data_IF_270395814480
#
_entry.id   IF_270395814480
#
_cell.length_a   1.000
_cell.length_b   1.000
_cell.length_c   1.000
_cell.angle_alpha   90.00
_cell.angle_beta   90.00
_cell.angle_gamma   90.00
#
_symmetry.space_group_name_H-M   'P 1'
#
loop_
_entity.id
_entity.type
_entity.pdbx_description
1 polymer ?
#
# COMPACT_ATOMS: atom_id res chain seq x y z
N UNK A 1 14.52 -11.47 4.01
CA UNK A 1 14.57 -11.11 2.69
C UNK A 1 15.18 -12.57 1.87
N UNK A 2 16.52 -12.81 2.35
CA UNK A 2 17.26 -13.53 1.91
C UNK A 2 17.27 -14.87 1.47
N UNK A 3 16.32 -15.59 2.47
CA UNK A 3 15.50 -17.03 2.34
C UNK A 3 14.34 -17.04 1.55
N UNK A 4 13.73 -16.15 0.66
CA UNK A 4 13.04 -15.72 -0.40
C UNK A 4 13.06 -15.46 -1.94
N UNK A 5 14.81 -14.62 -2.06
CA UNK A 5 15.02 -14.53 -2.55
C UNK A 5 14.89 -14.82 -3.89
N UNK A 6 14.86 -15.80 -4.20
CA UNK A 6 15.04 -17.07 -5.49
C UNK A 6 13.11 -16.53 -5.45
N UNK A 7 12.43 -16.07 -4.80
CA UNK A 7 10.76 -16.00 -5.38
C UNK A 7 10.44 -14.15 -5.61
N UNK A 8 11.82 -13.42 -5.88
CA UNK A 8 11.56 -12.22 -6.17
C UNK A 8 12.40 -11.83 -7.45
N UNK A 9 11.54 -11.01 -8.08
CA UNK A 9 12.07 -10.68 -9.28
C UNK A 9 12.96 -9.05 -8.85
N UNK A 10 13.83 -8.32 -9.51
CA UNK A 10 14.50 -7.22 -8.96
C UNK A 10 14.33 -6.19 -10.41
N UNK A 11 14.02 -5.02 -10.09
CA UNK A 11 14.21 -3.96 -11.06
C UNK A 11 15.38 -2.96 -10.69
N UNK A 12 16.56 -2.69 -10.72
CA UNK A 12 17.35 -2.06 -10.44
C UNK A 12 17.80 -0.74 -11.00
N UNK A 13 17.33 -0.47 -12.18
CA UNK A 13 16.97 0.70 -12.73
C UNK A 13 16.11 2.16 -12.81
N UNK A 14 15.49 1.88 -11.60
CA UNK A 14 14.14 2.43 -11.56
C UNK A 14 14.61 3.63 -11.77
N UNK A 15 13.84 4.98 -11.74
CA UNK A 15 13.78 6.54 -12.20
C UNK A 15 12.61 7.05 -11.87
N UNK A 16 12.96 7.76 -11.15
CA UNK A 16 11.88 9.38 -10.39
C UNK A 16 12.01 10.64 -10.81
N UNK A 17 10.94 11.19 -11.33
CA UNK A 17 10.44 12.70 -11.66
C UNK A 17 11.51 13.94 -10.25
N UNK A 18 11.71 13.69 -9.10
CA UNK A 18 11.85 14.71 -8.33
C UNK A 18 12.34 13.69 -6.52
N UNK A 19 13.29 14.22 -6.54
CA UNK A 19 13.72 14.04 -5.28
C UNK A 19 12.97 14.60 -3.83
N UNK A 20 11.73 15.44 -3.93
CA UNK A 20 10.58 15.85 -2.85
C UNK A 20 10.03 14.94 -2.64
N UNK A 21 10.32 14.40 -1.41
CA UNK A 21 8.77 13.14 -0.69
C UNK A 21 7.92 13.78 -1.54
N UNK A 22 7.04 15.05 -1.25
CA UNK A 22 5.86 15.15 -1.56
C UNK A 22 5.34 14.55 -2.83
N UNK A 23 6.52 14.88 -3.82
CA UNK A 23 6.06 15.07 -5.14
C UNK A 23 7.05 13.50 -5.72
N UNK A 24 7.51 12.91 -4.89
CA UNK A 24 8.05 11.85 -5.27
C UNK A 24 6.85 10.22 -4.96
N UNK A 25 6.24 10.45 -3.50
CA UNK A 25 4.99 9.66 -3.03
C UNK A 25 4.49 9.61 -3.99
N UNK A 26 3.57 10.74 -4.08
CA UNK A 26 2.40 10.87 -5.25
C UNK A 26 2.96 10.29 -6.50
N UNK A 27 3.94 10.56 -7.14
CA UNK A 27 4.75 9.61 -8.39
C UNK A 27 4.48 8.35 -8.23
N UNK A 28 5.18 7.87 -7.04
CA UNK A 28 4.88 6.06 -6.82
C UNK A 28 3.38 5.99 -6.67
N UNK A 29 2.40 6.19 -6.15
CA UNK A 29 1.17 6.06 -5.53
C UNK A 29 0.46 6.75 -6.64
N UNK A 30 0.37 6.93 -7.82
CA UNK A 30 -0.54 7.85 -8.80
C UNK A 30 0.23 7.69 -9.98
N UNK A 31 1.30 7.86 -10.28
CA UNK A 31 1.82 8.25 -11.22
C UNK A 31 1.84 9.29 -11.87
N UNK A 32 1.76 10.62 -10.82
CA UNK A 32 1.72 11.62 -11.25
C UNK A 32 2.11 12.74 -10.11
N UNK A 33 3.50 13.26 -10.25
CA UNK A 33 4.10 14.46 -9.23
C UNK A 33 2.73 15.14 -8.22
N UNK A 34 1.71 16.08 -8.75
CA UNK A 34 1.05 16.46 -8.52
C UNK A 34 -0.69 15.97 -7.91
N UNK A 35 -1.23 16.02 -6.84
CA UNK A 35 -2.33 15.86 -6.38
C UNK A 35 -3.33 15.65 -7.87
N UNK A 36 -4.31 15.36 -7.22
CA UNK A 36 -5.27 15.13 -8.06
C UNK A 36 -5.86 13.90 -8.70
N UNK A 37 -5.26 12.94 -8.83
CA UNK A 37 -4.91 12.02 -9.20
C UNK A 37 -5.62 10.56 -8.32
N UNK A 38 -6.12 9.44 -9.20
CA UNK A 38 -6.02 8.22 -8.21
C UNK A 38 -5.09 7.68 -7.95
N UNK A 39 -4.72 6.78 -6.65
CA UNK A 39 -4.02 5.93 -6.52
C UNK A 39 -4.04 4.37 -7.30
N UNK A 40 -2.89 3.77 -7.18
CA UNK A 40 -2.89 2.60 -7.61
C UNK A 40 -4.17 1.53 -7.12
N UNK A 41 -4.34 1.52 -5.90
CA UNK A 41 -5.25 0.87 -4.93
C UNK A 41 -6.65 1.37 -5.65
N UNK A 42 -6.83 2.61 -6.03
CA UNK A 42 -7.77 2.97 -6.78
C UNK A 42 -8.13 2.73 -7.60
N UNK A 43 -7.20 1.96 -8.63
CA UNK A 43 -7.17 1.86 -10.18
C UNK A 43 -8.09 0.09 -9.94
N UNK A 44 -7.09 -0.60 -8.95
CA UNK A 44 -7.25 -1.81 -9.29
C UNK A 44 -8.80 -2.34 -8.96
N UNK A 45 -9.31 -1.58 -7.29
CA UNK A 45 -10.79 -1.30 -6.84
C UNK A 45 -11.79 -0.75 -8.24
N UNK A 46 -11.48 0.08 -8.98
CA UNK A 46 -12.04 0.66 -9.80
C UNK A 46 -12.51 -0.85 -10.43
N UNK A 47 -11.21 -1.33 -10.97
CA UNK A 47 -11.32 -2.18 -12.63
C UNK A 47 -11.39 -3.39 -12.11
N UNK A 48 -11.11 -3.98 -10.83
CA UNK A 48 -11.62 -5.13 -10.33
C UNK A 48 -13.27 -5.58 -9.54
N UNK A 49 -13.25 -4.42 -9.17
CA UNK A 49 -14.39 -4.45 -8.27
C UNK A 49 -14.12 -4.97 -6.50
N UNK A 50 -14.87 -5.97 -5.93
CA UNK A 50 -14.75 -6.35 -4.80
C UNK A 50 -15.58 -7.60 -5.09
N UNK A 51 -14.82 -9.06 -4.71
CA UNK A 51 -15.65 -10.23 -4.36
C UNK A 51 -16.07 -10.14 -3.07
N UNK A 52 -15.76 -9.10 -1.96
CA UNK A 52 -16.10 -9.23 -1.05
C UNK A 52 -16.78 -8.24 -0.13
N UNK A 53 -18.35 -8.69 -0.04
CA UNK A 53 -18.96 -7.28 0.43
C UNK A 53 -19.18 -6.78 1.78
N UNK A 54 -17.99 -7.33 2.19
CA UNK A 54 -17.94 -7.40 4.00
C UNK A 54 -16.66 -6.52 3.96
N UNK A 55 -16.00 -6.69 3.44
CA UNK A 55 -14.58 -5.96 3.56
C UNK A 55 -14.12 -5.21 1.98
N UNK A 56 -13.61 -4.19 2.00
CA UNK A 56 -12.75 -2.61 0.96
C UNK A 56 -12.42 -3.75 0.13
N UNK A 57 -12.37 -3.68 -0.98
CA UNK A 57 -11.67 -3.94 -2.28
C UNK A 57 -10.03 -3.34 -1.88
N UNK A 58 -9.93 -2.22 -1.42
CA UNK A 58 -8.95 -1.48 -1.24
C UNK A 58 -8.36 -0.48 0.09
N UNK A 59 -7.39 -1.45 1.00
CA UNK A 59 -7.51 -1.04 2.45
C UNK A 59 -5.75 -0.77 2.28
N UNK A 60 -5.45 0.38 3.11
CA UNK A 60 -4.50 0.70 3.60
C UNK A 60 -3.83 0.81 5.16
N UNK A 61 -2.49 0.22 5.26
CA UNK A 61 -2.01 0.21 6.56
C UNK A 61 -0.33 1.07 6.89
N UNK A 62 -1.06 2.16 7.26
CA UNK A 62 0.02 3.40 7.22
C UNK A 62 1.14 3.02 8.21
N UNK A 63 2.03 3.80 8.46
CA UNK A 63 3.05 3.66 9.46
C UNK A 63 2.13 4.16 10.45
N UNK A 64 3.25 3.20 11.95
CA UNK A 64 2.13 3.50 13.24
C UNK A 64 2.91 4.79 13.40
N UNK A 65 3.77 5.57 13.15
CA UNK A 65 4.27 6.93 13.23
C UNK A 65 3.11 8.16 12.78
N UNK A 66 2.21 7.40 11.51
CA UNK A 66 1.14 8.21 11.04
C UNK A 66 1.51 7.84 9.52
N UNK A 67 1.21 9.32 8.45
CA UNK A 67 1.14 9.24 7.13
C UNK A 67 2.37 9.46 6.55
N UNK A 68 2.55 8.36 5.70
CA UNK A 68 3.67 9.37 4.35
C UNK A 68 2.72 10.57 3.76
N UNK A 69 4.29 11.27 3.39
CA UNK A 69 4.00 12.42 2.77
C UNK A 69 2.77 12.54 1.83
N UNK A 70 1.98 13.96 2.17
CA UNK A 70 1.00 13.96 1.08
C UNK A 70 -0.62 13.24 2.19
N UNK A 71 -0.42 12.49 2.94
CA UNK A 71 -1.13 11.23 3.54
C UNK A 71 -2.29 10.69 2.79
N UNK A 72 -3.28 11.08 2.65
CA UNK A 72 -4.65 10.26 2.39
C UNK A 72 -4.50 10.51 1.24
N UNK A 73 -4.05 11.55 0.78
CA UNK A 73 -3.86 11.76 -1.50
C UNK A 73 -3.34 10.84 -1.91
N UNK A 74 -2.28 10.44 -1.18
CA UNK A 74 -1.54 9.11 -1.47
C UNK A 74 -2.45 8.18 -2.53
N UNK A 75 -3.87 7.75 -1.81
CA UNK A 75 -4.63 6.90 -1.89
C UNK A 75 -6.33 7.32 -2.18
N UNK A 76 -6.12 8.70 -2.83
CA UNK A 76 -7.33 8.77 -2.83
C UNK A 76 -7.77 8.07 -4.25
N UNK A 77 -9.80 8.08 -4.33
CA UNK A 77 -10.18 8.02 -5.66
C UNK A 77 -10.21 9.30 -6.55
N UNK A 78 -10.25 10.22 -6.29
CA UNK A 78 -10.27 11.67 -6.81
C UNK A 78 -11.13 11.58 -7.75
N UNK A 79 -10.97 11.46 -8.99
CA UNK A 79 -12.25 11.12 -9.84
C UNK A 79 -13.28 9.87 -10.44
N UNK A 80 -12.61 8.81 -9.72
CA UNK A 80 -13.08 7.36 -10.00
C UNK A 80 -14.07 7.78 -9.07
N UNK A 81 -15.10 6.54 -9.01
CA UNK A 81 -15.76 6.57 -7.54
C UNK A 81 -16.10 6.44 -6.66
N UNK A 82 -16.18 7.42 -5.36
CA UNK A 82 -16.05 7.31 -3.84
C UNK A 82 -15.68 5.87 -3.33
N UNK A 83 -16.05 4.78 -3.51
CA UNK A 83 -15.98 3.35 -2.82
C UNK A 83 -14.76 2.72 -3.46
N UNK A 84 -14.14 3.78 -4.51
CA UNK A 84 -12.67 2.83 -5.23
C UNK A 84 -11.56 3.91 -3.61
N UNK A 85 -11.99 4.48 -2.77
CA UNK A 85 -10.94 5.18 -1.79
C UNK A 85 -10.76 4.10 -1.23
N UNK A 86 -9.54 3.96 -0.98
CA UNK A 86 -8.40 3.50 0.22
C UNK A 86 -9.35 3.53 1.40
N UNK A 87 -9.48 2.59 2.24
CA UNK A 87 -10.02 2.39 3.83
C UNK A 87 -8.91 2.17 4.56
N UNK A 88 -8.41 3.15 5.10
CA UNK A 88 -7.26 3.39 6.14
C UNK A 88 -7.67 2.42 7.50
N UNK A 89 -6.83 1.66 7.56
CA UNK A 89 -6.57 0.83 8.98
C UNK A 89 -5.25 0.80 10.01
N UNK A 90 -5.65 1.04 11.44
CA UNK A 90 -4.52 1.12 12.05
C UNK A 90 -4.32 -0.28 12.64
N UNK A 91 -3.36 -1.39 12.22
CA UNK A 91 -3.67 -2.54 13.08
C UNK A 91 -3.47 -2.88 14.74
N UNK A 92 -2.48 -1.47 15.11
CA UNK A 92 -2.07 -1.18 16.39
C UNK A 92 -2.18 -0.46 17.20
N UNK A 93 -3.42 0.30 16.78
CA UNK A 93 -4.22 0.88 17.93
C UNK A 93 -5.86 0.15 18.63
N UNK A 94 -5.93 0.61 19.79
CA UNK A 94 -7.40 -0.26 20.32
C UNK A 94 -8.69 -0.14 19.43
N UNK A 95 -8.41 1.33 18.43
CA UNK A 95 -9.63 1.22 17.93
C UNK A 95 -8.63 1.57 16.44
N UNK A 96 -8.60 0.38 15.43
CA UNK A 96 -7.78 0.38 13.96
C UNK A 96 -8.81 1.04 13.19
N UNK A 97 -10.04 1.53 12.84
CA UNK A 97 -10.79 2.32 12.50
C UNK A 97 -11.19 3.29 12.89
N UNK A 98 -11.32 4.66 12.43
CA UNK A 98 -11.52 5.43 13.13
C UNK A 98 -13.70 5.33 13.06
N UNK A 99 -14.05 6.17 14.15
CA UNK A 99 -15.36 6.22 13.89
C UNK A 99 -16.29 4.80 13.36
N UNK A 100 -15.49 3.65 13.81
CA UNK A 100 -16.23 2.60 13.75
C UNK A 100 -17.28 1.92 14.71
N UNK A 101 -17.29 2.68 16.18
CA UNK A 101 -18.27 2.08 17.37
C UNK A 101 -18.81 3.97 17.59
N UNK A 102 -20.18 3.84 17.54
CA UNK A 102 -20.79 5.20 18.48
C UNK A 102 -20.30 5.67 19.98
N UNK A 103 -20.27 6.53 19.98
CA UNK A 103 -19.42 6.98 21.35
C UNK A 103 -20.17 7.34 21.89
N UNK A 104 -21.12 6.91 22.73
CA UNK A 104 -22.24 7.20 23.28
C UNK A 104 -22.89 6.06 24.19
N UNK A 105 -23.20 5.93 25.86
CA UNK A 105 -23.39 5.34 26.45
C UNK A 105 -25.22 4.83 26.29
N UNK A 106 -25.64 6.02 25.58
CA UNK A 106 -27.13 5.31 25.37
C UNK A 106 -27.26 5.34 24.32
N UNK A 107 -26.37 4.66 23.21
CA UNK A 107 -26.33 3.76 22.09
C UNK A 107 -26.47 2.36 22.31
N UNK A 108 -27.65 1.54 21.74
CA UNK A 108 -27.65 0.18 22.00
C UNK A 108 -27.40 -0.48 20.75
N UNK A 109 -27.06 -1.64 20.66
CA UNK A 109 -27.24 -2.38 18.94
C UNK A 109 -28.02 -2.10 18.39
N UNK A 110 -29.53 -2.54 19.05
CA UNK A 110 -30.61 -1.88 18.41
C UNK A 110 -30.66 -0.73 18.05
N UNK A 111 -30.76 0.39 18.61
CA UNK A 111 -30.75 1.43 18.00
C UNK A 111 -30.13 2.28 17.12
N UNK A 112 -28.88 1.32 17.08
CA UNK A 112 -27.86 1.73 16.36
C UNK A 112 -28.43 1.10 14.80
N UNK A 113 -28.93 0.03 15.08
CA UNK A 113 -29.36 -0.78 13.52
C UNK A 113 -30.60 0.18 12.94
N UNK A 114 -31.32 0.60 13.84
CA UNK A 114 -32.56 0.95 13.49
C UNK A 114 -31.94 2.59 12.62
N UNK A 115 -31.08 3.21 13.34
CA UNK A 115 -30.55 4.51 12.79
C UNK A 115 -29.97 3.80 11.15
N UNK A 116 -28.82 3.42 11.41
CA UNK A 116 -28.75 2.88 9.86
C UNK A 116 -29.83 2.75 9.31
N UNK A 117 -30.59 1.80 9.61
CA UNK A 117 -32.01 1.37 8.92
C UNK A 117 -32.89 2.76 8.17
N UNK A 118 -32.71 3.91 8.92
CA UNK A 118 -33.19 4.82 8.93
C UNK A 118 -33.05 5.45 7.61
N UNK A 119 -31.04 5.61 8.00
CA UNK A 119 -30.18 6.10 6.92
C UNK A 119 -30.49 5.63 5.45
N UNK A 120 -30.70 4.43 5.64
CA UNK A 120 -30.61 3.78 4.31
C UNK A 120 -31.91 3.81 3.63
N UNK A 121 -33.42 4.21 4.31
CA UNK A 121 -33.99 4.07 4.13
C UNK A 121 -34.86 5.77 3.18
N UNK A 122 -33.94 7.11 3.91
CA UNK A 122 -33.92 7.82 3.23
C UNK A 122 -32.98 8.13 2.00
N UNK A 123 -32.04 7.49 2.42
CA UNK A 123 -30.81 7.38 1.15
C UNK A 123 -31.52 6.57 -0.32
N UNK A 124 -32.22 5.90 -0.01
CA UNK A 124 -33.22 5.43 -0.53
C UNK A 124 -33.95 6.00 -1.36
N UNK A 125 -34.40 6.87 -1.05
CA UNK A 125 -36.19 7.75 -1.26
C UNK A 125 -35.21 9.15 -1.99
N UNK A 126 -33.85 9.17 -1.46
CA UNK A 126 -33.15 9.97 -2.04
C UNK A 126 -32.84 9.89 -3.70
N UNK A 127 -32.37 8.52 -3.78
CA UNK A 127 -32.05 7.87 -4.70
C UNK A 127 -33.11 7.95 -5.75
N UNK A 128 -33.97 7.17 -5.75
CA UNK A 128 -35.71 7.50 -6.64
C UNK A 128 -35.48 8.84 -7.34
N UNK A 129 -35.16 10.00 -6.52
CA UNK A 129 -35.59 11.09 -7.56
C UNK A 129 -34.10 11.46 -7.76
N UNK A 130 -33.05 10.80 -8.15
CA UNK A 130 -32.03 11.11 -9.03
C UNK A 130 -31.27 10.08 -9.57
N UNK A 131 -32.06 9.17 -10.50
CA UNK A 131 -31.46 7.76 -10.97
C UNK A 131 -30.46 7.53 -11.46
N UNK A 132 -29.42 8.85 -12.00
CA UNK A 132 -28.73 9.10 -12.79
C UNK A 132 -27.38 9.68 -12.17
N UNK A 133 -26.90 9.88 -11.16
CA UNK A 133 -26.34 10.46 -10.30
C UNK A 133 -25.55 9.26 -9.58
N UNK A 134 -24.25 9.18 -10.70
CA UNK A 134 -23.69 7.60 -9.88
C UNK A 134 -22.45 8.24 -8.25
N UNK A 135 -22.58 9.71 -7.98
CA UNK A 135 -21.97 9.76 -6.99
C UNK A 135 -22.93 9.67 -5.66
N UNK A 136 -24.05 9.96 -5.68
CA UNK A 136 -24.82 9.58 -4.63
C UNK A 136 -25.02 7.62 -4.40
N UNK A 137 -25.05 7.08 -5.37
CA UNK A 137 -24.88 6.05 -5.02
C UNK A 137 -24.03 5.19 -4.29
N UNK A 138 -22.52 5.98 -5.43
CA UNK A 138 -21.29 5.58 -4.39
C UNK A 138 -21.09 6.05 -3.31
N UNK A 139 -22.46 7.10 -2.60
CA UNK A 139 -21.87 7.09 -1.10
C UNK A 139 -22.60 6.67 -0.28
N UNK A 140 -23.59 6.22 -0.81
CA UNK A 140 -24.63 5.23 -0.11
C UNK A 140 -23.78 3.62 0.00
N UNK A 141 -23.02 3.25 -1.16
CA UNK A 141 -22.11 2.11 -0.82
C UNK A 141 -21.23 2.41 -0.08
N UNK A 142 -20.57 3.53 -0.03
CA UNK A 142 -19.33 3.91 1.19
C UNK A 142 -20.18 4.07 2.34
N UNK A 143 -21.17 4.15 2.69
CA UNK A 143 -21.70 3.97 4.38
C UNK A 143 -22.22 2.29 4.77
N UNK A 144 -22.89 1.69 3.92
CA UNK A 144 -23.21 1.26 3.95
C UNK A 144 -21.98 -0.50 4.32
N UNK A 145 -21.09 0.21 3.38
CA UNK A 145 -19.67 -1.34 3.42
C UNK A 145 -18.64 -0.28 5.02
N UNK A 146 -19.06 0.99 5.53
CA UNK A 146 -18.35 1.55 6.76
C UNK A 146 -19.09 0.76 7.60
N UNK A 147 -20.38 0.18 7.61
CA UNK A 147 -21.18 0.01 8.58
C UNK A 147 -20.81 -2.01 8.84
N UNK A 148 -20.93 -2.40 8.02
CA UNK A 148 -20.26 -3.83 7.54
C UNK A 148 -18.87 -4.23 8.39
N UNK A 149 -18.05 -3.26 7.65
CA UNK A 149 -16.68 -3.15 8.22
C UNK A 149 -16.89 -3.31 9.97
N UNK A 150 -18.05 -2.57 10.27
CA UNK A 150 -17.92 -2.93 12.31
C UNK A 150 -18.41 -4.00 12.02
N UNK A 151 -18.54 -4.98 11.90
CA UNK A 151 -19.00 -6.16 12.26
C UNK A 151 -18.02 -7.19 11.81
N UNK A 152 -17.24 -6.87 10.60
CA UNK A 152 -16.58 -7.85 9.89
C UNK A 152 -15.13 -7.51 10.09
N UNK A 153 -14.16 -6.26 10.67
CA UNK A 153 -13.29 -5.97 10.46
C UNK A 153 -12.23 -6.78 11.70
N UNK A 154 -13.27 -6.79 12.98
CA UNK A 154 -12.46 -6.85 14.34
C UNK A 154 -12.24 -8.55 13.75
N UNK A 155 -13.01 -9.43 13.44
CA UNK A 155 -12.20 -10.87 12.75
C UNK A 155 -10.82 -10.64 11.64
N UNK A 156 -10.95 -9.94 10.80
CA UNK A 156 -9.81 -9.92 10.12
C UNK A 156 -8.32 -8.99 11.10
N UNK A 157 -8.72 -8.23 11.59
CA UNK A 157 -7.81 -7.87 12.55
C UNK A 157 -7.25 -8.90 14.09
N UNK A 158 -7.90 -9.31 14.46
CA UNK A 158 -7.96 -10.60 15.45
C UNK A 158 -6.95 -11.34 15.19
N UNK A 159 -5.39 -11.41 15.87
CA UNK A 159 -4.76 -12.17 15.57
C UNK A 159 -4.19 -12.99 16.66
N UNK A 160 -5.39 -13.09 17.97
CA UNK A 160 -5.38 -14.28 18.79
C UNK A 160 -5.76 -15.68 18.83
N UNK A 161 -6.24 -15.37 17.52
CA UNK A 161 -6.37 -17.22 16.57
C UNK A 161 -5.30 -17.64 15.85
N UNK A 162 -4.08 -16.73 16.00
CA UNK A 162 -3.15 -17.42 14.58
C UNK A 162 -2.01 -17.67 15.45
N UNK A 163 -1.78 -19.66 15.17
CA UNK A 163 -1.21 -20.00 15.46
C UNK A 163 0.27 -19.84 15.68
N UNK A 164 1.03 -19.71 17.08
CA UNK A 164 2.22 -19.05 17.34
C UNK A 164 3.18 -19.71 16.51
N UNK A 165 4.07 -20.47 15.51
CA UNK A 165 4.35 -20.49 14.67
C UNK A 165 4.58 -19.65 13.38
N UNK A 166 3.29 -18.99 13.19
CA UNK A 166 2.88 -17.85 12.55
C UNK A 166 3.69 -16.57 13.25
N UNK A 167 2.86 -16.56 14.35
CA UNK A 167 3.20 -15.44 15.22
C UNK A 167 4.75 -14.98 15.27
N UNK A 168 5.36 -15.72 15.27
CA UNK A 168 6.74 -16.34 15.54
C UNK A 168 7.72 -15.66 14.04
N UNK A 169 6.89 -16.52 13.11
CA UNK A 169 7.87 -16.06 11.74
C UNK A 169 7.77 -14.59 11.34
N UNK A 170 6.45 -13.98 12.23
CA UNK A 170 6.24 -12.25 11.40
C UNK A 170 6.85 -11.79 12.52
N UNK A 171 7.36 -12.26 13.80
CA UNK A 171 8.42 -11.71 14.70
C UNK A 171 6.97 -10.92 15.84
N UNK A 172 6.08 -11.46 15.97
CA UNK A 172 5.01 -11.15 16.95
C UNK A 172 4.85 -12.03 18.18
N UNK A 173 5.98 -12.96 18.30
CA UNK A 173 5.96 -13.64 19.62
C UNK A 173 5.75 -12.95 20.81
N UNK A 174 6.29 -11.57 20.94
CA UNK A 174 6.82 -10.64 22.11
C UNK A 174 6.52 -9.30 22.24
N UNK A 175 5.37 -9.06 22.38
CA UNK A 175 4.73 -7.47 21.26
C UNK A 175 4.58 -6.82 22.87
N UNK A 176 5.63 -5.51 22.59
CA UNK A 176 5.96 -4.55 23.84
C UNK A 176 4.76 -3.55 23.97
N UNK A 177 4.45 -2.95 24.63
CA UNK A 177 2.94 -1.90 25.13
C UNK A 177 4.04 -0.12 24.83
N UNK A 178 5.06 -0.34 24.96
CA UNK A 178 5.92 0.60 24.54
C UNK A 178 7.23 -0.03 24.28
N UNK A 179 7.75 0.89 23.25
CA UNK A 179 9.30 0.40 22.99
C UNK A 179 10.44 2.18 23.83
N UNK A 180 11.50 1.89 23.42
CA UNK A 180 12.17 3.02 23.67
C UNK A 180 11.23 4.43 22.47
N UNK A 181 12.60 5.35 22.78
CA UNK A 181 12.32 6.39 21.79
C UNK A 181 13.06 6.38 20.63
N UNK A 182 14.02 5.70 20.98
CA UNK A 182 15.11 5.72 19.69
C UNK A 182 14.64 4.29 18.76
N UNK A 183 14.78 4.31 17.39
CA UNK A 183 14.38 3.52 16.77
C UNK A 183 15.39 1.97 16.63
N UNK A 184 14.98 1.07 16.76
CA UNK A 184 14.86 0.20 17.02
C UNK A 184 14.17 -1.67 15.86
N UNK A 185 14.89 -2.48 16.09
CA UNK A 185 14.93 -3.47 15.67
C UNK A 185 13.32 -4.29 15.91
N UNK A 186 13.14 -4.24 16.94
CA UNK A 186 12.43 -5.09 17.91
C UNK A 186 10.82 -4.46 17.47
N UNK A 187 10.70 -2.63 17.68
CA UNK A 187 9.52 -1.97 17.28
C UNK A 187 9.56 -1.85 15.46
N UNK A 188 10.38 -1.86 14.80
CA UNK A 188 9.63 -1.70 12.98
C UNK A 188 9.40 -3.37 13.40
N UNK A 189 9.86 -4.52 13.52
CA UNK A 189 9.86 -5.91 13.36
C UNK A 189 8.35 -6.07 13.59
N UNK A 190 7.94 -5.66 14.81
CA UNK A 190 6.01 -5.92 15.41
C UNK A 190 5.42 -5.50 14.28
N UNK A 191 5.84 -3.65 14.69
CA UNK A 191 4.80 -3.57 13.65
C UNK A 191 4.97 -3.05 12.12
N UNK A 192 5.71 -3.67 11.35
CA UNK A 192 5.82 -4.38 9.92
C UNK A 192 5.33 -5.01 10.04
N UNK A 193 5.64 -6.55 10.74
CA UNK A 193 4.91 -7.54 10.96
C UNK A 193 3.71 -8.26 10.99
N UNK A 194 3.48 -7.18 12.11
CA UNK A 194 1.93 -6.86 12.32
C UNK A 194 0.93 -7.06 11.08
N UNK A 195 1.28 -5.59 10.41
CA UNK A 195 0.91 -4.77 9.09
C UNK A 195 0.77 -6.21 7.90
N UNK A 196 2.18 -6.64 7.80
CA UNK A 196 2.01 -7.87 6.80
C UNK A 196 1.31 -9.46 7.23
N UNK A 197 1.04 -9.39 8.01
CA UNK A 197 0.43 -11.03 8.99
C UNK A 197 -1.56 -10.42 8.85
N UNK A 198 -1.63 -9.04 9.03
CA UNK A 198 -2.71 -8.47 8.27
C UNK A 198 -2.79 -8.46 7.23
N UNK A 199 -2.47 -8.12 6.39
CA UNK A 199 -2.34 -7.87 4.62
C UNK A 199 -2.71 -9.36 4.21
N UNK A 200 -1.89 -10.41 5.00
CA UNK A 200 -1.87 -11.62 4.57
C UNK A 200 -3.60 -12.25 4.76
N UNK A 201 -4.82 -11.89 6.20
CA UNK A 201 -5.66 -12.18 6.75
C UNK A 201 -6.82 -11.48 5.55
N UNK A 202 -6.26 -10.25 5.02
CA UNK A 202 -7.16 -9.15 4.30
C UNK A 202 -7.75 -10.28 3.11
N UNK A 203 -6.10 -10.31 2.60
CA UNK A 203 -6.01 -11.31 1.36
C UNK A 203 -6.63 -12.57 1.00
N UNK A 204 -6.38 -13.39 2.40
CA UNK A 204 -6.93 -14.23 2.16
C UNK A 204 -8.59 -14.62 2.48
N UNK A 205 -9.32 -13.23 2.38
CA UNK A 205 -10.51 -12.96 2.96
C UNK A 205 -11.02 -12.11 1.28
N UNK A 206 -10.32 -12.19 0.43
CA UNK A 206 -10.58 -11.56 -1.17
C UNK A 206 -10.43 -9.43 -0.90
N UNK A 207 -9.76 -9.39 -0.13
CA UNK A 207 -9.52 -7.68 -0.24
C UNK A 207 -8.83 -7.68 -1.38
N UNK A 208 -8.70 -7.05 -2.53
CA UNK A 208 -8.05 -7.26 -3.81
C UNK A 208 -6.56 -6.13 -4.01
N UNK A 209 -6.57 -5.04 -3.08
CA UNK A 209 -5.07 -4.37 -3.09
C UNK A 209 -4.97 -4.21 -1.25
N UNK A 210 -3.70 -4.41 -0.98
CA UNK A 210 -3.12 -3.72 0.46
C UNK A 210 -2.50 -3.05 0.15
N UNK A 211 -2.32 -1.74 0.49
CA UNK A 211 -0.73 -0.91 0.68
C UNK A 211 -0.51 -0.99 2.23
N UNK A 212 1.00 -0.98 1.93
CA UNK A 212 1.45 -0.86 3.43
C UNK A 212 2.06 -0.07 3.32
N UNK A 213 2.17 0.92 4.23
CA UNK A 213 3.56 2.25 4.40
C UNK A 213 4.27 1.92 5.39
N UNK A 214 5.68 2.35 5.33
CA UNK A 214 6.74 2.43 6.05
C UNK A 214 7.27 3.59 6.08
N UNK A 215 7.86 3.90 7.30
CA UNK A 215 8.90 5.41 7.68
C UNK A 215 8.04 6.34 7.24
N UNK A 216 7.52 6.66 8.27
CA UNK A 216 6.89 7.96 8.51
C UNK A 216 7.25 8.53 10.32
N UNK A 217 8.60 9.13 9.86
CA UNK A 217 9.14 10.30 11.12
C UNK A 217 9.15 11.74 11.00
N UNK A 218 8.18 12.64 10.74
CA UNK A 218 9.36 14.18 10.53
C UNK A 218 9.95 14.85 11.81
N UNK A 219 10.13 14.05 12.68
CA UNK A 219 10.90 14.75 13.63
C UNK A 219 11.94 14.79 13.59
N UNK A 220 13.48 15.81 14.64
CA UNK A 220 14.47 15.68 14.55
C UNK A 220 14.75 15.12 16.03
N UNK A 221 15.53 14.01 15.77
CA UNK A 221 16.56 13.82 14.74
C UNK A 221 15.23 12.65 14.15
N UNK A 222 14.91 12.52 12.79
CA UNK A 222 14.13 11.65 11.86
C UNK A 222 14.50 10.64 12.04
N UNK A 223 13.49 9.62 12.24
CA UNK A 223 13.72 7.80 12.15
C UNK A 223 12.74 6.81 11.26
N UNK A 224 13.06 7.57 9.77
CA UNK A 224 12.02 7.06 9.04
C UNK A 224 13.77 6.46 8.17
N UNK A 225 12.99 6.10 6.32
CA UNK A 225 13.95 6.17 5.95
C UNK A 225 14.73 7.42 4.93
N UNK A 226 13.98 8.43 5.16
CA UNK A 226 14.62 10.05 4.85
C UNK A 226 16.34 9.97 5.42
N UNK A 227 16.73 9.53 6.95
CA UNK A 227 18.22 9.65 7.36
C UNK A 227 19.12 10.38 6.64
N UNK A 228 18.92 11.40 6.69
CA UNK A 228 20.05 12.67 6.30
C UNK A 228 20.71 12.67 7.80
N UNK A 229 20.65 12.28 9.22
CA UNK A 229 21.16 12.73 10.38
C UNK A 229 22.40 11.23 10.42
N UNK A 230 21.68 10.19 10.45
CA UNK A 230 22.65 8.77 10.71
C UNK A 230 22.26 7.80 10.17
N UNK A 231 22.62 7.22 8.63
CA UNK A 231 21.84 6.06 8.54
C UNK A 231 22.47 4.98 8.89
N UNK A 232 23.51 4.64 9.57
CA UNK A 232 23.82 3.24 10.39
C UNK A 232 22.57 3.28 11.81
N UNK A 233 22.02 4.21 12.54
CA UNK A 233 21.10 4.58 13.23
C UNK A 233 19.74 3.92 12.86
N UNK A 234 19.96 4.38 11.38
CA UNK A 234 17.83 4.06 11.05
C UNK A 234 17.57 2.84 10.23
N UNK A 235 19.14 3.09 8.92
CA UNK A 235 18.41 1.91 8.05
C UNK A 235 18.44 0.53 9.01
N UNK A 236 19.26 -0.28 9.29
CA UNK A 236 19.27 -1.36 10.23
C UNK A 236 17.85 -1.76 10.53
N UNK A 237 17.60 -1.13 11.25
CA UNK A 237 16.37 -1.22 12.17
C UNK A 237 15.18 -1.56 11.09
N UNK A 238 15.22 -0.26 10.40
CA UNK A 238 13.74 -0.19 9.48
C UNK A 238 14.04 -1.62 8.68
N UNK A 239 15.28 -1.83 8.19
CA UNK A 239 15.63 -3.01 6.86
C UNK A 239 15.17 -4.55 7.43
N UNK A 240 15.61 -4.48 9.26
CA UNK A 240 15.17 -5.84 9.72
C UNK A 240 13.83 -5.93 9.70
N UNK A 241 12.63 -4.99 9.99
CA UNK A 241 11.14 -5.16 10.21
C UNK A 241 10.92 -5.24 9.06
N UNK A 242 10.98 -4.78 8.12
CA UNK A 242 10.54 -4.57 6.44
C UNK A 242 10.98 -6.28 6.09
N UNK A 243 12.39 -6.41 6.27
CA UNK A 243 13.02 -7.68 5.94
C UNK A 243 11.95 -9.27 6.36
N UNK A 244 11.68 -8.95 7.75
CA UNK A 244 11.48 -10.30 8.64
C UNK A 244 9.66 -10.10 8.22
N UNK A 245 8.63 -9.29 8.20
CA UNK A 245 7.83 -8.88 8.02
C UNK A 245 7.20 -9.54 6.56
N UNK A 246 8.24 -9.15 5.71
CA UNK A 246 7.78 -9.77 3.96
C UNK A 246 8.43 -10.68 3.72
N UNK A 247 9.54 -11.45 4.19
CA UNK A 247 9.61 -12.54 3.81
C UNK A 247 8.90 -13.99 4.78
N UNK A 248 8.35 -13.31 5.77
CA UNK A 248 6.96 -13.90 6.30
C UNK A 248 5.86 -14.08 5.31
N UNK A 249 5.36 -12.80 4.90
CA UNK A 249 4.29 -12.67 4.17
C UNK A 249 4.21 -13.50 2.84
N UNK A 250 6.20 -13.61 1.87
CA UNK A 250 5.73 -14.30 0.81
C UNK A 250 5.67 -15.75 1.32
N UNK A 251 6.27 -16.03 2.41
CA UNK A 251 6.26 -17.68 2.70
C UNK A 251 4.87 -18.03 3.33
N UNK A 252 4.12 -17.53 3.65
CA UNK A 252 2.40 -17.61 4.63
C UNK A 252 1.95 -17.76 2.82
N UNK A 253 1.80 -16.76 1.89
CA UNK A 253 0.97 -16.74 0.99
C UNK A 253 1.62 -18.20 0.29
N UNK A 254 2.74 -18.32 0.04
CA UNK A 254 3.43 -19.36 -0.55
C UNK A 254 2.60 -20.64 0.26
N UNK A 255 3.02 -21.01 1.09
CA UNK A 255 2.67 -22.24 2.01
C UNK A 255 0.96 -22.18 1.97
N UNK A 256 0.11 -21.30 1.88
CA UNK A 256 -1.54 -21.04 1.56
C UNK A 256 -1.77 -21.29 0.23
N UNK A 257 -0.54 -21.83 -1.10
CA UNK A 257 -1.25 -21.49 -2.80
C UNK A 257 -1.28 -19.89 -2.74
N UNK A 258 -1.53 -19.10 -2.30
CA UNK A 258 -1.87 -17.93 -2.59
C UNK A 258 -1.04 -16.85 -3.17
N UNK A 259 0.34 -17.32 -3.21
CA UNK A 259 1.20 -16.41 -3.73
C UNK A 259 1.03 -16.41 -5.18
N UNK A 260 0.80 -17.70 -6.21
CA UNK A 260 0.73 -17.32 -7.39
C UNK A 260 -0.57 -16.29 -7.97
N UNK A 261 -1.60 -16.51 -7.30
CA UNK A 261 -2.20 -15.54 -7.33
C UNK A 261 -2.47 -13.95 -6.79
N UNK A 262 -1.66 -13.51 -5.97
CA UNK A 262 -0.97 -12.53 -5.45
C UNK A 262 0.31 -12.05 -6.08
N UNK A 263 0.09 -10.52 -6.73
CA UNK A 263 1.47 -10.03 -6.41
C UNK A 263 1.64 -9.06 -5.41
N UNK A 264 2.91 -9.40 -4.80
CA UNK A 264 3.61 -8.33 -3.98
C UNK A 264 4.53 -7.51 -4.65
N UNK A 265 4.09 -6.10 -4.48
CA UNK A 265 5.41 -5.40 -5.37
C UNK A 265 5.70 -4.39 -4.19
N UNK A 266 7.10 -4.31 -3.89
CA UNK A 266 8.07 -3.40 -2.95
C UNK A 266 8.22 -1.63 -3.60
N UNK A 267 8.51 -0.98 -3.37
CA UNK A 267 8.84 0.53 -4.05
C UNK A 267 8.91 1.45 -2.88
N UNK A 268 9.81 1.97 -3.06
CA UNK A 268 9.83 3.45 -2.46
C UNK A 268 9.99 4.82 -3.46
N UNK A 269 10.27 5.65 -2.81
CA UNK A 269 9.57 7.30 -4.09
C UNK A 269 11.16 7.56 -4.72
N UNK A 270 12.49 7.10 -3.82
CA UNK A 270 13.62 7.48 -4.69
C UNK A 270 14.52 6.44 -4.00
N UNK A 271 15.85 6.22 -4.33
CA UNK A 271 16.90 6.26 -3.11
C UNK A 271 17.56 7.00 -2.89
N UNK A 272 18.62 6.52 -1.78
CA UNK A 272 19.85 7.48 -1.61
C UNK A 272 20.85 7.62 -2.48
N UNK A 273 21.72 8.76 -2.41
CA UNK A 273 22.79 8.98 -3.12
C UNK A 273 23.90 7.93 -2.68
N UNK A 274 24.80 7.60 -3.49
CA UNK A 274 25.82 7.10 -3.06
C UNK A 274 26.79 7.48 -2.22
N UNK A 275 27.11 8.95 -2.21
CA UNK A 275 27.72 10.04 -1.67
C UNK A 275 27.25 10.25 -0.66
N UNK A 276 28.30 11.12 0.87
CA UNK A 276 27.63 12.17 1.56
C UNK A 276 27.49 13.07 1.66
N UNK A 277 27.00 14.00 2.24
CA UNK A 277 27.07 15.46 1.48
C UNK A 277 28.12 16.09 2.96
N UNK A 278 29.17 15.12 3.59
CA UNK A 278 29.26 15.80 5.09
C UNK A 278 28.85 15.57 6.90
N UNK A 279 27.83 14.30 6.17
CA UNK A 279 27.18 13.64 7.98
C UNK A 279 27.22 12.80 7.40
N UNK A 280 26.53 11.39 8.66
CA UNK A 280 26.53 10.32 8.47
C UNK A 280 24.95 9.90 7.76
N UNK A 281 24.61 10.29 7.27
CA UNK A 281 23.63 10.34 5.93
C UNK A 281 24.30 10.49 4.94
N UNK A 282 22.76 10.51 3.68
CA UNK A 282 22.69 10.60 2.07
C UNK A 282 21.69 11.24 1.81
N UNK A 283 21.91 12.22 0.88
CA UNK A 283 20.91 13.07 0.33
C UNK A 283 19.99 11.76 -0.95
N UNK A 284 18.89 12.63 -1.36
CA UNK A 284 17.68 11.65 -2.29
C UNK A 284 18.76 11.32 -3.60
N UNK A 285 18.43 10.25 -3.88
CA UNK A 285 18.37 9.98 -5.30
C UNK A 285 17.59 9.77 -6.19
N UNK A 286 16.56 10.02 -7.06
CA UNK A 286 15.69 10.10 -7.78
C UNK A 286 16.03 9.25 -9.31
N UNK A 287 17.54 9.78 -9.24
CA UNK A 287 17.87 9.05 -10.31
C UNK A 287 18.14 7.28 -10.56
N UNK A 288 18.20 6.64 -9.53
CA UNK A 288 18.19 5.20 -9.66
C UNK A 288 18.04 4.71 -8.42
N UNK A 289 16.88 3.65 -8.53
CA UNK A 289 16.93 2.97 -7.19
C UNK A 289 16.01 1.44 -7.37
N UNK A 290 16.33 0.87 -6.61
CA UNK A 290 15.12 -0.78 -6.60
C UNK A 290 13.79 -1.10 -6.41
N UNK A 291 13.22 -1.79 -6.93
CA UNK A 291 11.92 -1.95 -6.85
C UNK A 291 12.24 -3.33 -6.94
N UNK A 292 10.89 -3.87 -6.34
CA UNK A 292 10.69 -5.82 -6.94
C UNK A 292 9.35 -6.31 -6.84
N UNK A 293 9.46 -7.52 -7.33
CA UNK A 293 7.78 -8.45 -7.12
C UNK A 293 8.37 -9.72 -6.78
N UNK A 294 7.35 -9.94 -6.80
CA UNK A 294 7.26 -11.59 -6.12
C UNK A 294 5.54 -11.82 -6.42
N UNK A 295 5.19 -13.07 -6.91
CA UNK A 295 4.27 -14.01 -7.16
C UNK A 295 3.57 -13.46 -7.67
N UNK A 296 2.26 -13.84 -8.24
CA UNK A 296 0.93 -13.42 -9.29
C UNK A 296 1.88 -12.93 -10.82
N UNK A 297 2.59 -14.13 -11.36
CA UNK A 297 2.81 -14.44 -12.45
C UNK A 297 4.24 -13.55 -12.62
N UNK A 298 4.78 -13.29 -12.05
CA UNK A 298 6.15 -12.85 -12.07
C UNK A 298 7.13 -13.84 -11.46
N UNK A 299 8.47 -13.62 -12.81
CA UNK A 299 9.48 -14.53 -12.42
C UNK A 299 10.31 -14.12 -11.05
N UNK A 300 10.14 -15.18 -10.30
CA UNK A 300 11.66 -15.09 -9.61
C UNK A 300 12.72 -15.34 -9.82
N UNK A 301 13.76 -14.98 -9.20
CA UNK A 301 15.48 -14.99 -9.49
C UNK A 301 15.76 -14.08 -10.97
N UNK A 302 14.64 -13.22 -11.16
CA UNK A 302 15.10 -12.55 -12.21
C UNK A 302 15.42 -10.93 -12.08
N UNK A 303 16.34 -10.85 -12.62
CA UNK A 303 16.94 -8.72 -12.72
C UNK A 303 17.05 -8.56 -13.87
N UNK A 304 15.77 -7.63 -13.75
CA UNK A 304 16.00 -6.29 -14.61
C UNK A 304 16.55 -4.89 -14.73
N UNK A 305 17.31 -4.70 -15.40
CA UNK A 305 18.35 -3.72 -15.41
C UNK A 305 19.08 -3.22 -14.23
N UNK A 306 20.26 -2.27 -14.53
CA UNK A 306 21.46 -2.46 -14.05
C UNK A 306 21.42 -0.72 -13.42
N UNK A 307 21.69 -0.46 -12.11
CA UNK A 307 22.48 0.77 -11.76
C UNK A 307 24.00 0.37 -12.61
N UNK A 308 24.49 2.14 -12.84
CA UNK A 308 25.91 2.09 -12.64
C UNK A 308 26.71 1.69 -11.40
N UNK A 309 28.01 1.39 -11.98
CA UNK A 309 29.47 0.89 -10.83
C UNK A 309 29.11 1.59 -9.47
N UNK A 310 28.66 2.88 -9.39
CA UNK A 310 28.47 4.21 -8.25
C UNK A 310 27.06 3.66 -7.50
N UNK A 311 25.99 3.08 -8.26
CA UNK A 311 24.94 3.55 -7.82
C UNK A 311 24.26 4.69 -7.90
N UNK A 312 24.47 5.37 -8.80
CA UNK A 312 24.16 6.93 -8.95
C UNK A 312 23.29 7.23 -10.24
N UNK A 313 23.01 6.46 -11.14
CA UNK A 313 22.56 6.59 -12.23
C UNK A 313 22.15 4.92 -12.87
N UNK A 314 21.09 5.14 -13.89
CA UNK A 314 21.04 3.82 -14.81
C UNK A 314 22.19 3.71 -15.69
N UNK A 315 22.84 2.12 -15.86
CA UNK A 315 23.60 1.86 -16.45
C UNK A 315 23.41 2.01 -17.88
N UNK A 316 22.15 1.68 -18.41
CA UNK A 316 21.94 2.08 -19.71
C UNK A 316 20.80 3.33 -19.33
N UNK A 317 21.50 4.75 -19.55
CA UNK A 317 20.76 5.71 -19.25
C UNK A 317 19.90 5.93 -20.90
N UNK A 318 19.64 4.92 -21.85
CA UNK A 318 18.52 5.49 -22.51
C UNK A 318 17.19 4.62 -22.52
N UNK A 319 17.67 3.48 -21.56
CA UNK A 319 16.69 2.72 -21.18
C UNK A 319 15.98 2.42 -19.66
N UNK A 320 15.79 3.73 -19.17
CA UNK A 320 15.25 3.50 -17.70
C UNK A 320 13.90 3.15 -17.04
N UNK A 321 13.86 1.89 -16.33
CA UNK A 321 12.62 1.82 -15.95
C UNK A 321 11.96 3.16 -14.65
N UNK A 322 10.47 3.14 -15.29
CA UNK A 322 9.99 4.37 -14.54
C UNK A 322 8.89 3.68 -13.91
N UNK A 323 7.88 4.13 -13.18
CA UNK A 323 6.80 4.23 -12.13
C UNK A 323 5.79 3.39 -13.35
N UNK A 324 5.47 4.14 -14.40
CA UNK A 324 4.98 4.04 -15.69
C UNK A 324 5.09 2.34 -16.02
N UNK A 325 6.08 2.21 -16.21
CA UNK A 325 6.56 0.29 -16.84
C UNK A 325 6.26 -0.81 -15.73
N UNK A 326 6.26 -0.27 -14.26
CA UNK A 326 6.22 -0.97 -13.07
C UNK A 326 4.64 -1.15 -13.19
N UNK A 327 3.89 -0.12 -13.48
CA UNK A 327 2.37 -0.22 -12.91
C UNK A 327 1.28 -0.70 -14.58
N UNK A 328 2.45 -0.37 -16.05
CA UNK A 328 2.01 -1.31 -16.55
C UNK A 328 2.20 -2.87 -17.08
N UNK A 329 3.09 -2.92 -15.96
CA UNK A 329 3.20 -4.25 -16.05
C UNK A 329 2.73 -5.20 -14.90
N UNK A 330 1.98 -4.72 -13.64
CA UNK A 330 1.33 -5.15 -12.79
C UNK A 330 0.09 -5.52 -13.29
N UNK A 331 -0.42 -4.09 -13.57
CA UNK A 331 -1.86 -4.43 -14.38
C UNK A 331 -1.91 -5.23 -15.78
N UNK A 332 -0.75 -5.80 -16.49
CA UNK A 332 -0.95 -6.59 -17.55
C UNK A 332 -0.94 -7.89 -16.64
N UNK A 333 -0.37 -8.16 -15.66
CA UNK A 333 -0.73 -9.70 -14.80
C UNK A 333 -2.21 -9.69 -13.99
N UNK A 334 -2.76 -8.70 -13.35
CA UNK A 334 -4.08 -8.49 -13.22
C UNK A 334 -5.00 -8.95 -14.33
N UNK A 335 -4.93 -9.18 -16.08
CA UNK A 335 -5.47 -9.21 -16.61
C UNK A 335 -5.79 -7.75 -18.20
N UNK A 336 -5.44 -6.72 -17.19
CA UNK A 336 -5.56 -5.63 -17.78
C UNK A 336 -5.00 -4.89 -18.66
N UNK A 337 -5.41 -4.70 -19.75
CA UNK A 337 -4.67 -4.04 -20.81
C UNK A 337 -4.58 -1.93 -20.59
N UNK A 338 -3.49 -2.13 -19.79
CA UNK A 338 -3.66 0.03 -19.12
C UNK A 338 -3.94 0.66 -19.94
N UNK A 339 -4.00 0.49 -21.69
CA UNK A 339 -3.79 1.84 -22.30
C UNK A 339 -5.34 1.72 -22.44
N UNK A 340 -6.38 0.89 -22.00
CA UNK A 340 -7.26 0.82 -21.93
C UNK A 340 -8.18 1.18 -20.86
N UNK A 341 -7.24 1.01 -19.82
CA UNK A 341 -7.97 1.23 -19.06
C UNK A 341 -8.01 3.10 -18.38
N UNK A 342 -9.39 3.71 -19.25
CA UNK A 342 -9.61 4.99 -19.24
C UNK A 342 -11.15 5.76 -19.14
N UNK A 343 -10.53 6.80 -18.28
CA UNK A 343 -11.92 7.24 -17.56
C UNK A 343 -12.32 8.59 -17.91
N UNK A 344 -13.54 8.87 -18.32
CA UNK A 344 -13.77 10.43 -19.00
C UNK A 344 -13.88 11.19 -17.95
N UNK A 345 -13.42 12.12 -17.84
CA UNK A 345 -13.24 13.27 -16.83
C UNK A 345 -13.41 14.50 -17.01
N UNK A 346 -13.65 15.56 -16.87
CA UNK A 346 -13.60 17.07 -17.36
C UNK A 346 -14.06 16.70 -19.01
N UNK A 347 -14.15 16.21 -19.49
CA UNK A 347 -14.99 15.95 -21.07
C UNK A 347 -13.21 15.29 -21.74
N UNK A 348 -12.21 14.96 -21.16
CA UNK A 348 -11.73 14.03 -21.52
C UNK A 348 -10.99 12.61 -21.22
N UNK A 349 -10.70 11.82 -21.97
CA UNK A 349 -10.26 10.20 -21.92
C UNK A 349 -9.10 10.29 -20.63
N UNK A 350 -9.13 10.12 -19.55
CA UNK A 350 -8.16 10.27 -19.14
C UNK A 350 -7.54 8.48 -18.93
N UNK A 351 -6.32 8.02 -19.06
CA UNK A 351 -5.95 7.00 -18.91
C UNK A 351 -4.94 7.09 -17.19
N UNK A 352 -5.42 5.66 -16.73
CA UNK A 352 -4.90 6.02 -14.90
C UNK A 352 -3.33 5.66 -14.80
N UNK A 353 -2.90 5.08 -16.29
CA UNK A 353 -1.35 5.23 -15.95
C UNK A 353 -0.50 6.23 -16.70
N UNK A 354 -1.35 7.51 -17.22
CA UNK A 354 -1.12 8.81 -18.02
C UNK A 354 -0.45 8.11 -19.44
N UNK A 355 0.14 9.01 -19.66
CA UNK A 355 0.26 8.87 -21.76
C UNK A 355 1.75 8.12 -21.82
N UNK A 356 2.33 7.27 -20.56
CA UNK A 356 3.49 6.89 -20.36
C UNK A 356 2.85 4.70 -20.29
N UNK A 357 4.50 4.31 -20.32
CA UNK A 357 4.19 2.83 -19.35
C UNK A 357 4.50 2.18 -20.66
N UNK A 358 5.44 0.92 -20.75
CA UNK A 358 5.72 -0.02 -21.78
C UNK A 358 5.54 -1.29 -20.53
N UNK A 359 5.23 -2.52 -21.16
CA UNK A 359 5.45 -3.88 -19.95
C UNK A 359 6.38 -4.46 -19.81
N UNK A 360 7.44 -4.59 -18.88
CA UNK A 360 8.36 -5.15 -18.77
C UNK A 360 8.48 -6.83 -18.95
N UNK A 361 8.53 -7.12 -19.78
CA UNK A 361 8.02 -8.65 -20.07
C UNK A 361 9.45 -9.50 -19.81
N UNK A 362 10.77 -8.56 -19.39
CA UNK A 362 11.90 -9.75 -18.76
C UNK A 362 11.31 -9.99 -17.41
N UNK A 363 10.98 -9.93 -16.54
CA UNK A 363 10.36 -10.28 -15.39
C UNK A 363 9.15 -11.05 -15.46
N UNK A 364 8.68 -11.44 -16.17
CA UNK A 364 7.73 -12.53 -16.32
C UNK A 364 7.61 -13.72 -16.69
N UNK A 365 6.54 -14.42 -16.52
CA UNK A 365 6.83 -16.37 -16.66
C UNK A 365 6.45 -16.86 -17.68
#
# INVERSE_FOLDING_TARGET
LGEVVDDISFVHNMVGKSGVHSQATYLQATGFQLPGFPGAGSWVSYALGSENEDLPAFVVLPDHRGFASNGPKNWGSAFLPTHAQGTTIFPQRENPIEDLHPQADFVTKESHGEGINLINQLNRIHQQKRPLDPRLDSRIRSYELAARLQLSATDALDLSQEPNHILKMYGLENPKKQYPKEINPEEETEYFGRKCLIARRLIERGVRFVQVWSGNDNGFPRRNWDSHEDMNRDHPSLAMGMARGTAALIKDLKQRGLLEDTIIHWTTEFGRMPSSQGSKGRDHNPFVFTNWFAGGGFQGGMTHGESDQWGYKPLDRKNPTTVYDTYATMLHQLGFDHERLTVRHNSIDRRLTDVHGHVVTDILA
#
